data_IF_791540272078
#
_entry.id   IF_791540272078
#
_cell.length_a   1.000
_cell.length_b   1.000
_cell.length_c   1.000
_cell.angle_alpha   90.00
_cell.angle_beta   90.00
_cell.angle_gamma   90.00
#
_symmetry.space_group_name_H-M   'P 1'
#
loop_
_entity.id
_entity.type
_entity.pdbx_description
1 polymer ?
#
# COMPACT_ATOMS: atom_id res chain seq x y z
N UNK A 1 -13.67 -23.00 16.07
CA UNK A 1 -15.26 -22.13 16.08
C UNK A 1 -15.05 -21.10 15.98
N UNK A 2 -14.24 -20.84 14.78
CA UNK A 2 -13.85 -19.85 14.28
C UNK A 2 -15.10 -18.60 13.10
N UNK A 3 -15.92 -18.11 13.80
CA UNK A 3 -17.40 -17.63 12.85
C UNK A 3 -17.68 -16.41 13.99
N UNK A 4 -16.62 -15.67 14.48
CA UNK A 4 -17.36 -14.09 14.56
C UNK A 4 -16.58 -12.79 14.10
N UNK A 5 -17.62 -12.56 12.73
CA UNK A 5 -17.18 -11.78 11.27
C UNK A 5 -17.37 -10.79 12.71
N UNK A 6 -15.80 -9.81 12.72
CA UNK A 6 -15.55 -8.64 13.22
C UNK A 6 -15.43 -8.00 11.94
N UNK A 7 -16.54 -7.63 11.66
CA UNK A 7 -17.07 -6.74 10.26
C UNK A 7 -17.14 -5.06 11.43
N UNK A 8 -15.90 -4.74 10.94
CA UNK A 8 -15.40 -2.96 10.99
C UNK A 8 -16.88 -2.43 11.01
N UNK A 9 -18.33 -2.75 10.36
CA UNK A 9 -19.05 -1.99 10.79
C UNK A 9 -19.59 -1.61 12.15
N UNK A 10 -19.00 -2.19 13.81
CA UNK A 10 -19.70 -2.26 14.27
C UNK A 10 -19.34 -1.34 15.59
N UNK A 11 -17.77 -1.00 15.08
CA UNK A 11 -17.33 0.57 15.68
C UNK A 11 -17.39 1.84 15.28
N UNK A 12 -18.72 2.17 13.99
CA UNK A 12 -19.00 3.18 13.46
C UNK A 12 -20.45 3.50 13.86
N UNK A 13 -21.16 2.80 14.61
CA UNK A 13 -22.48 2.98 14.89
C UNK A 13 -22.36 4.53 16.01
N UNK A 14 -21.44 4.54 16.30
CA UNK A 14 -21.51 5.93 17.36
C UNK A 14 -21.06 7.20 16.60
N UNK A 15 -20.75 7.24 15.34
CA UNK A 15 -20.19 8.39 14.53
C UNK A 15 -21.66 8.87 13.52
N UNK A 16 -22.24 9.51 13.20
CA UNK A 16 -22.99 10.60 12.23
C UNK A 16 -22.16 9.65 10.53
N UNK A 17 -21.95 8.92 9.93
CA UNK A 17 -21.35 8.63 8.91
C UNK A 17 -22.39 8.81 7.26
N UNK A 18 -21.84 9.45 6.89
CA UNK A 18 -21.73 9.57 5.40
C UNK A 18 -21.14 8.88 4.52
N UNK A 19 -22.11 8.11 3.43
CA UNK A 19 -21.39 6.80 2.51
C UNK A 19 -21.19 7.67 1.41
N UNK A 20 -20.21 6.91 0.87
CA UNK A 20 -19.42 7.77 -0.76
C UNK A 20 -19.85 6.77 -1.49
N UNK A 21 -20.22 6.36 -2.69
CA UNK A 21 -20.45 5.73 -3.56
C UNK A 21 -18.84 6.02 -4.39
N UNK A 22 -18.15 4.77 -4.56
CA UNK A 22 -16.68 4.91 -5.41
C UNK A 22 -16.32 3.95 -5.88
N UNK A 23 -15.07 3.73 -7.33
CA UNK A 23 -14.37 2.87 -7.31
C UNK A 23 -13.23 2.73 -6.73
N UNK A 24 -12.88 0.90 -6.56
CA UNK A 24 -11.93 0.95 -5.54
C UNK A 24 -10.47 1.61 -5.55
N UNK A 25 -10.28 1.74 -4.58
CA UNK A 25 -8.45 1.98 -4.55
C UNK A 25 -8.14 0.40 -4.72
N UNK A 26 -6.76 0.26 -4.72
CA UNK A 26 -6.31 -1.20 -5.16
C UNK A 26 -4.65 -0.89 -4.71
N UNK A 27 -4.60 -1.65 -3.37
CA UNK A 27 -2.69 -1.33 -2.75
C UNK A 27 -2.37 -2.67 -3.25
N UNK A 28 -0.72 -2.08 -3.49
CA UNK A 28 0.18 -3.12 -3.97
C UNK A 28 1.31 -3.07 -3.74
N UNK A 29 2.19 -3.72 -4.06
CA UNK A 29 3.79 -3.85 -4.26
C UNK A 29 4.31 -3.69 -5.24
N UNK A 30 4.98 -2.27 -5.13
CA UNK A 30 5.70 -2.35 -6.33
C UNK A 30 7.47 -2.11 -6.57
N UNK A 31 7.85 -2.95 -7.33
CA UNK A 31 9.10 -3.03 -7.66
C UNK A 31 9.89 -2.06 -8.62
N UNK A 32 11.35 -1.56 -8.24
CA UNK A 32 12.00 -0.59 -8.66
C UNK A 32 12.49 -1.21 -10.36
N UNK A 33 12.26 -0.58 -11.26
CA UNK A 33 12.89 -0.81 -12.59
C UNK A 33 14.93 -1.03 -12.62
N UNK A 34 15.53 -0.69 -11.65
CA UNK A 34 17.07 -1.35 -11.57
C UNK A 34 16.96 -2.49 -11.51
N UNK A 35 16.64 -3.18 -10.26
CA UNK A 35 16.43 -4.88 -9.61
C UNK A 35 16.18 -5.25 -10.90
N UNK A 36 15.63 -5.28 -11.92
CA UNK A 36 14.95 -6.00 -12.59
C UNK A 36 15.45 -6.29 -13.76
N UNK A 37 17.00 -5.21 -14.18
CA UNK A 37 17.85 -5.49 -14.97
C UNK A 37 18.92 -6.33 -14.21
N UNK A 38 19.33 -6.62 -13.26
CA UNK A 38 19.78 -7.61 -12.86
C UNK A 38 19.44 -8.96 -12.82
N UNK A 39 18.27 -9.27 -12.17
CA UNK A 39 17.24 -10.32 -12.12
C UNK A 39 17.23 -10.84 -13.31
N UNK A 40 16.83 -10.42 -14.63
CA UNK A 40 17.07 -10.54 -15.99
C UNK A 40 18.43 -10.75 -16.73
N UNK A 41 19.26 -10.23 -16.13
CA UNK A 41 21.05 -11.01 -17.00
C UNK A 41 21.25 -11.85 -16.51
N UNK A 42 21.09 -11.92 -14.85
CA UNK A 42 21.45 -13.11 -14.48
C UNK A 42 21.13 -14.69 -14.85
N UNK A 43 19.24 -14.47 -15.64
CA UNK A 43 19.06 -15.34 -16.30
C UNK A 43 19.31 -15.77 -17.33
N UNK A 44 19.59 -15.12 -18.71
CA UNK A 44 20.29 -14.85 -19.90
C UNK A 44 21.55 -15.41 -19.73
N UNK A 45 22.43 -15.53 -18.85
CA UNK A 45 23.75 -16.09 -18.59
C UNK A 45 24.42 -17.63 -18.62
N UNK A 46 22.81 -18.32 -17.38
CA UNK A 46 22.54 -19.27 -17.20
C UNK A 46 22.07 -20.41 -17.97
N UNK A 47 21.41 -19.91 -20.08
CA UNK A 47 21.24 -20.85 -20.30
C UNK A 47 22.12 -21.01 -21.50
N UNK A 48 22.73 -20.28 -21.70
CA UNK A 48 24.19 -19.95 -22.64
C UNK A 48 25.02 -20.97 -22.35
N UNK A 49 25.12 -21.75 -21.57
CA UNK A 49 26.30 -22.71 -21.18
C UNK A 49 26.25 -24.47 -21.37
N UNK A 50 25.45 -24.70 -21.66
CA UNK A 50 25.21 -25.86 -22.07
C UNK A 50 25.12 -26.80 -23.19
N UNK A 51 25.39 -25.88 -24.61
CA UNK A 51 25.38 -26.81 -25.80
C UNK A 51 27.44 -26.60 -26.11
N UNK A 52 27.79 -27.44 -25.38
CA UNK A 52 28.99 -27.83 -25.93
C UNK A 52 28.82 -29.30 -25.16
N UNK A 53 28.99 -30.64 -25.81
CA UNK A 53 29.36 -31.35 -26.43
C UNK A 53 28.69 -32.79 -26.17
N UNK A 54 28.80 -32.93 -27.71
CA UNK A 54 28.02 -34.17 -28.59
C UNK A 54 29.27 -34.85 -28.33
N UNK A 55 28.73 -36.72 -27.74
CA UNK A 55 30.20 -37.80 -27.63
C UNK A 55 28.79 -38.98 -27.73
N UNK A 56 28.65 -39.63 -28.71
CA UNK A 56 27.81 -40.72 -28.29
C UNK A 56 28.69 -41.65 -27.75
N UNK A 57 28.25 -42.28 -27.11
CA UNK A 57 28.69 -44.25 -26.53
C UNK A 57 27.42 -45.07 -25.72
N UNK A 58 27.20 -45.72 -26.50
CA UNK A 58 26.04 -46.87 -25.87
C UNK A 58 26.48 -47.70 -24.74
N UNK A 59 26.26 -47.34 -23.53
CA UNK A 59 26.51 -48.53 -22.73
C UNK A 59 25.20 -47.86 -21.60
N UNK A 60 24.50 -48.74 -21.89
CA UNK A 60 23.27 -48.56 -20.42
C UNK A 60 23.92 -48.88 -19.07
N UNK A 61 24.73 -48.04 -18.33
CA UNK A 61 24.60 -48.25 -16.94
C UNK A 61 23.35 -47.78 -16.49
N UNK A 62 22.50 -48.36 -15.22
CA UNK A 62 21.31 -47.86 -14.65
C UNK A 62 22.11 -47.49 -13.31
N UNK A 63 22.61 -46.24 -12.41
CA UNK A 63 23.11 -45.85 -11.74
C UNK A 63 21.59 -45.65 -10.72
N UNK A 64 21.49 -46.79 -9.26
CA UNK A 64 20.63 -46.35 -8.10
C UNK A 64 20.79 -45.19 -7.76
N UNK A 65 19.56 -45.29 -6.83
CA UNK A 65 18.87 -43.98 -6.07
C UNK A 65 20.22 -43.25 -5.23
N UNK A 66 20.12 -42.06 -5.83
CA UNK A 66 20.97 -41.27 -4.64
C UNK A 66 19.91 -40.44 -4.23
N UNK A 67 20.03 -40.24 -2.38
CA UNK A 67 19.31 -39.52 -1.56
C UNK A 67 18.79 -38.54 -1.82
N UNK A 68 17.76 -38.31 -1.70
CA UNK A 68 17.29 -36.31 -1.60
C UNK A 68 18.17 -35.98 -0.66
N UNK A 69 18.69 -35.00 -1.20
CA UNK A 69 19.46 -33.40 -0.30
C UNK A 69 18.12 -32.71 -0.26
N UNK A 70 18.13 -32.18 1.21
CA UNK A 70 16.99 -30.89 1.22
C UNK A 70 18.15 -29.96 1.26
N UNK A 71 18.01 -29.91 0.30
CA UNK A 71 18.72 -28.00 -0.29
C UNK A 71 17.86 -26.86 0.34
N UNK A 72 18.39 -26.85 2.13
CA UNK A 72 18.04 -25.60 2.61
C UNK A 72 18.65 -24.66 1.88
N UNK A 73 18.26 -23.83 0.75
CA UNK A 73 18.55 -23.29 0.17
C UNK A 73 18.72 -21.24 1.06
N UNK A 74 19.98 -21.17 1.61
CA UNK A 74 19.87 -20.39 2.30
C UNK A 74 20.34 -19.43 1.29
N UNK A 75 19.59 -17.81 0.92
CA UNK A 75 19.66 -17.46 -0.13
C UNK A 75 20.72 -16.05 0.69
N UNK A 76 22.20 -16.83 -0.13
CA UNK A 76 23.04 -16.00 -0.26
C UNK A 76 23.48 -15.03 -0.94
N UNK A 77 22.72 -13.78 -0.70
CA UNK A 77 22.43 -12.42 -1.45
C UNK A 77 22.35 -11.04 -0.61
N UNK A 78 22.99 -9.86 -1.08
CA UNK A 78 21.90 -8.75 -0.79
C UNK A 78 20.35 -8.85 -0.47
N UNK A 79 19.77 -8.61 0.57
CA UNK A 79 18.59 -8.63 0.47
C UNK A 79 18.12 -7.95 -0.09
N UNK A 80 16.78 -8.62 -0.66
CA UNK A 80 15.63 -7.66 -1.46
C UNK A 80 14.66 -6.60 -0.22
N UNK A 81 14.97 -5.19 -0.53
CA UNK A 81 14.49 -4.23 0.74
C UNK A 81 13.47 -3.83 -0.24
N UNK A 82 12.30 -4.05 1.16
CA UNK A 82 11.23 -3.33 0.69
C UNK A 82 10.33 -2.70 1.98
N UNK A 83 9.74 -1.62 1.34
CA UNK A 83 9.46 -0.44 2.53
C UNK A 83 7.85 -0.72 2.77
N UNK A 84 7.84 -0.53 3.90
CA UNK A 84 6.00 -0.25 4.18
C UNK A 84 5.52 0.49 5.24
N UNK A 85 4.33 0.22 5.50
CA UNK A 85 4.21 1.75 6.65
C UNK A 85 3.00 1.29 6.98
N UNK A 86 2.11 1.91 8.30
CA UNK A 86 1.46 1.67 9.05
C UNK A 86 -0.01 1.69 8.92
N UNK A 87 -0.19 1.12 6.77
CA UNK A 87 -1.62 1.18 6.59
C UNK A 87 -1.77 -0.36 6.73
N UNK A 88 -3.34 -0.66 7.58
CA UNK A 88 -3.59 -2.01 8.00
C UNK A 88 -3.66 -2.87 6.77
N UNK A 89 -4.11 -2.32 5.31
CA UNK A 89 -4.03 -3.53 4.13
C UNK A 89 -2.30 -4.05 4.28
N UNK A 90 -1.16 -3.90 5.11
CA UNK A 90 -0.29 -4.42 5.08
C UNK A 90 -0.17 -5.04 6.10
N UNK A 91 -0.80 -5.43 7.17
CA UNK A 91 -0.91 -6.40 8.47
C UNK A 91 -0.48 -7.70 7.87
N UNK A 92 -0.54 -8.38 6.89
CA UNK A 92 -0.77 -9.83 6.68
C UNK A 92 0.57 -10.06 6.26
N UNK A 93 1.92 -8.98 6.06
CA UNK A 93 2.77 -8.84 5.67
C UNK A 93 3.70 -8.76 7.25
N UNK A 94 3.76 -7.65 8.24
CA UNK A 94 3.56 -7.96 9.55
C UNK A 94 3.72 -9.24 9.76
N UNK A 95 2.96 -10.06 9.80
CA UNK A 95 2.58 -11.13 10.51
C UNK A 95 2.92 -12.69 9.67
N UNK A 96 3.63 -12.23 8.38
CA UNK A 96 4.68 -13.22 7.69
C UNK A 96 6.55 -12.53 8.09
N UNK A 97 6.79 -11.59 8.44
CA UNK A 97 7.83 -11.38 9.24
C UNK A 97 7.79 -11.74 10.13
N UNK A 98 6.89 -11.16 11.33
CA UNK A 98 7.26 -11.94 12.86
C UNK A 98 7.13 -13.75 12.94
N UNK A 99 6.42 -14.42 12.07
CA UNK A 99 6.69 -15.78 12.62
C UNK A 99 8.01 -16.20 11.32
N UNK A 100 8.45 -15.38 10.45
CA UNK A 100 9.45 -15.82 9.93
C UNK A 100 9.22 -16.55 8.92
N UNK A 101 8.04 -16.70 8.10
CA UNK A 101 7.50 -17.48 6.85
C UNK A 101 8.17 -17.21 5.54
N UNK A 102 8.72 -16.23 5.83
CA UNK A 102 9.90 -15.53 4.06
C UNK A 102 10.97 -16.20 4.43
N UNK A 103 11.98 -16.63 5.45
CA UNK A 103 12.70 -17.53 5.79
C UNK A 103 12.47 -18.86 5.54
N UNK A 104 11.32 -19.22 5.87
CA UNK A 104 11.33 -20.47 5.90
C UNK A 104 10.50 -20.54 3.97
N UNK A 105 9.95 -20.09 3.43
CA UNK A 105 9.97 -20.23 2.59
C UNK A 105 11.52 -20.11 1.41
N UNK A 106 12.72 -19.54 2.70
CA UNK A 106 13.84 -19.38 1.49
C UNK A 106 13.96 -17.92 0.52
N UNK A 107 13.73 -17.04 1.12
CA UNK A 107 13.68 -15.68 0.78
C UNK A 107 14.49 -14.38 1.86
N UNK A 108 15.58 -13.97 0.80
CA UNK A 108 15.84 -13.18 2.02
C UNK A 108 15.65 -11.76 1.03
N UNK A 109 14.50 -11.20 2.05
CA UNK A 109 14.13 -10.24 2.29
C UNK A 109 14.46 -9.44 3.43
N UNK A 110 14.14 -8.12 3.11
CA UNK A 110 13.82 -7.36 4.34
C UNK A 110 12.77 -6.05 4.48
N UNK A 111 12.34 -6.17 5.14
CA UNK A 111 11.06 -5.53 5.14
C UNK A 111 11.25 -3.95 6.18
N UNK A 112 11.32 -2.82 5.61
CA UNK A 112 11.89 -1.55 6.21
C UNK A 112 10.60 -0.67 6.42
N UNK A 113 10.15 -0.52 7.86
CA UNK A 113 9.26 0.16 8.22
C UNK A 113 9.90 1.80 7.93
N UNK A 114 8.28 2.59 7.56
CA UNK A 114 8.65 4.24 7.12
C UNK A 114 7.26 4.88 7.53
N UNK A 115 7.06 5.79 7.87
CA UNK A 115 6.38 6.61 7.70
C UNK A 115 5.80 6.80 6.24
N UNK A 116 4.70 6.52 5.14
CA UNK A 116 4.15 6.54 4.21
C UNK A 116 4.95 6.92 3.47
N UNK A 117 4.80 8.24 3.12
CA UNK A 117 5.54 8.90 2.59
C UNK A 117 7.08 8.94 1.93
N UNK A 118 7.70 8.78 3.30
CA UNK A 118 9.02 8.81 3.78
C UNK A 118 9.41 7.06 3.09
N UNK A 119 8.77 6.15 3.10
CA UNK A 119 8.97 4.70 1.97
C UNK A 119 8.56 5.41 0.72
N UNK A 120 7.64 6.23 0.16
CA UNK A 120 7.55 6.17 -1.48
C UNK A 120 9.07 7.68 -1.77
N UNK A 121 9.17 8.05 -1.02
CA UNK A 121 10.80 9.19 -1.36
C UNK A 121 12.02 8.07 -1.19
N UNK A 122 12.09 7.33 -0.23
CA UNK A 122 13.18 6.46 -0.40
C UNK A 122 13.15 5.31 -1.52
N UNK A 123 11.72 4.65 -2.08
CA UNK A 123 11.75 3.99 -3.03
C UNK A 123 11.90 4.85 -4.50
N UNK A 124 11.61 6.03 -4.51
CA UNK A 124 11.95 6.70 -5.55
C UNK A 124 13.32 7.34 -5.96
N UNK A 125 13.85 7.52 -4.51
CA UNK A 125 15.56 7.54 -4.85
C UNK A 125 16.30 6.60 -5.16
N UNK A 126 15.61 5.16 -5.26
CA UNK A 126 16.55 4.48 -5.44
C UNK A 126 17.23 3.56 -4.35
N UNK A 127 16.67 3.79 -2.75
CA UNK A 127 16.91 3.21 -1.78
C UNK A 127 16.17 1.84 -1.20
N UNK A 128 15.48 1.71 -1.84
CA UNK A 128 14.47 0.41 -1.77
C UNK A 128 13.98 -0.16 -2.93
N UNK A 129 14.10 -1.50 -2.89
CA UNK A 129 13.99 -2.59 -4.09
C UNK A 129 12.21 -2.31 -4.42
N UNK A 130 11.64 -2.50 -3.82
CA UNK A 130 10.14 -2.48 -3.56
C UNK A 130 9.64 -1.32 -2.86
N UNK A 131 8.54 -1.20 -2.71
CA UNK A 131 7.35 0.03 -2.06
C UNK A 131 5.92 -0.64 -1.70
N UNK A 132 5.89 -1.10 -1.06
CA UNK A 132 4.50 -1.47 -0.55
C UNK A 132 2.98 0.16 -0.93
N UNK A 133 2.51 0.29 -1.63
CA UNK A 133 2.13 1.84 -2.09
C UNK A 133 0.51 1.44 -2.89
N UNK A 134 -1.20 2.66 -2.50
CA UNK A 134 -1.75 2.33 -3.35
C UNK A 134 -1.68 2.39 -4.73
N UNK A 135 -2.39 2.28 -5.68
CA UNK A 135 -2.55 2.20 -6.62
C UNK A 135 -2.22 3.99 -7.76
N UNK A 136 -3.28 4.31 -6.82
CA UNK A 136 -3.22 5.99 -7.05
C UNK A 136 -2.02 6.76 -6.86
N UNK A 137 -1.48 6.55 -5.80
CA UNK A 137 0.33 7.09 -5.57
C UNK A 137 1.15 6.59 -6.41
N UNK A 138 1.08 5.37 -6.97
CA UNK A 138 1.85 4.69 -7.60
C UNK A 138 2.49 5.83 -9.47
N UNK A 139 0.24 5.61 -9.70
CA UNK A 139 0.14 7.05 -10.96
C UNK A 139 1.33 8.04 -10.37
N UNK A 140 1.02 8.56 -9.55
CA UNK A 140 1.43 10.17 -8.65
C UNK A 140 3.02 9.91 -8.92
N UNK A 141 4.02 8.88 -8.17
CA UNK A 141 4.63 8.45 -8.15
C UNK A 141 5.85 8.46 -9.61
N UNK A 142 4.90 7.77 -9.96
CA UNK A 142 5.58 7.41 -11.72
C UNK A 142 5.67 8.76 -12.81
N UNK A 143 4.17 9.24 -12.68
CA UNK A 143 4.45 10.66 -13.29
C UNK A 143 5.44 12.18 -12.53
N UNK A 144 6.22 11.66 -11.69
CA UNK A 144 7.29 12.25 -11.59
C UNK A 144 8.60 11.94 -12.04
N UNK A 145 8.63 10.64 -12.61
CA UNK A 145 9.32 9.62 -13.50
C UNK A 145 9.83 8.46 -12.50
N UNK A 146 9.44 8.21 -11.54
CA UNK A 146 10.00 7.17 -10.65
C UNK A 146 9.48 5.78 -11.76
N UNK A 147 10.42 4.88 -11.77
CA UNK A 147 10.41 3.44 -12.79
C UNK A 147 9.67 2.56 -11.98
N UNK A 148 8.76 2.10 -11.79
CA UNK A 148 8.50 0.60 -11.08
C UNK A 148 7.80 -0.16 -12.03
N UNK A 149 7.25 -1.33 -11.35
CA UNK A 149 6.43 -2.49 -12.18
C UNK A 149 5.21 -2.98 -10.96
N UNK A 150 4.20 -3.26 -10.96
CA UNK A 150 3.11 -3.35 -9.88
C UNK A 150 3.60 -4.89 -10.01
N UNK A 151 3.84 -5.62 -9.13
CA UNK A 151 3.78 -7.12 -9.30
C UNK A 151 2.60 -8.10 -8.22
N UNK A 152 1.85 -7.23 -7.61
CA UNK A 152 1.10 -8.18 -6.58
C UNK A 152 -0.11 -6.88 -6.22
N UNK A 153 -1.32 -7.26 -6.58
CA UNK A 153 -2.63 -6.58 -5.44
C UNK A 153 -2.21 -6.79 -4.06
N UNK A 154 -1.93 -6.28 -2.96
CA UNK A 154 -2.31 -6.85 -1.93
C UNK A 154 -3.82 -6.59 -0.87
N UNK A 155 -4.60 -5.86 -1.08
CA UNK A 155 -5.47 -5.12 -0.62
C UNK A 155 -6.13 -4.50 -1.76
N UNK A 156 -7.72 -4.01 -1.22
CA UNK A 156 -8.66 -3.50 -1.78
C UNK A 156 -9.17 -2.60 -0.94
N UNK A 157 -9.30 -1.25 -0.64
CA UNK A 157 -9.70 -0.67 0.54
C UNK A 157 -10.99 -0.34 0.61
N UNK A 158 -11.79 -0.62 1.82
CA UNK A 158 -12.70 -1.09 1.91
C UNK A 158 -13.52 -0.31 3.32
N UNK A 159 -13.46 1.59 2.97
CA UNK A 159 -13.80 2.22 4.18
C UNK A 159 -12.65 2.45 4.94
N UNK A 160 -11.18 2.17 4.89
CA UNK A 160 -10.43 2.97 5.97
C UNK A 160 -10.21 4.37 5.52
N UNK A 161 -9.70 4.69 4.48
CA UNK A 161 -9.94 5.96 4.00
C UNK A 161 -11.38 6.81 4.02
N UNK A 162 -11.19 8.20 5.15
CA UNK A 162 -12.58 8.55 4.97
C UNK A 162 -12.40 10.60 5.22
N UNK A 163 -13.14 10.88 5.12
CA UNK A 163 -13.23 12.83 5.74
C UNK A 163 -13.71 12.52 7.10
N UNK A 164 -12.64 13.10 8.30
CA UNK A 164 -13.53 13.36 9.32
C UNK A 164 -13.90 15.09 9.09
N UNK A 165 -14.69 15.37 9.91
CA UNK A 165 -15.33 16.63 10.11
C UNK A 165 -15.32 16.85 11.08
N UNK A 166 -15.10 18.51 12.08
CA UNK A 166 -16.11 18.81 13.14
C UNK A 166 -17.51 19.16 13.13
N UNK A 167 -17.94 18.70 14.34
CA UNK A 167 -19.27 19.37 15.06
C UNK A 167 -20.16 20.34 14.02
N UNK A 168 -21.27 20.07 13.32
CA UNK A 168 -21.44 21.07 12.81
C UNK A 168 -21.44 20.99 11.58
N UNK A 169 -20.86 20.08 10.96
CA UNK A 169 -20.40 19.93 9.32
C UNK A 169 -21.07 18.29 9.03
N UNK A 170 -22.07 18.49 8.68
CA UNK A 170 -22.63 17.19 8.25
C UNK A 170 -23.02 16.43 6.79
N UNK A 171 -22.05 17.19 5.71
CA UNK A 171 -22.14 16.87 4.44
C UNK A 171 -21.02 17.37 4.11
N UNK A 172 -20.64 16.70 2.75
CA UNK A 172 -19.55 17.61 1.77
C UNK A 172 -19.90 18.94 1.45
N UNK A 173 -21.45 19.17 1.22
CA UNK A 173 -21.44 20.45 1.16
C UNK A 173 -21.30 21.71 1.61
N UNK A 174 -21.49 21.72 3.18
CA UNK A 174 -20.84 21.92 4.50
C UNK A 174 -19.00 22.25 3.95
N UNK A 175 -18.40 21.61 3.58
CA UNK A 175 -17.58 21.73 3.49
C UNK A 175 -16.76 23.08 2.33
N UNK A 176 -17.63 24.01 1.71
CA UNK A 176 -17.41 24.81 1.17
C UNK A 176 -16.91 26.26 1.73
N UNK A 177 -16.24 26.48 1.79
CA UNK A 177 -15.31 27.93 1.80
C UNK A 177 -14.61 27.58 3.06
N UNK A 178 -14.58 26.22 3.61
CA UNK A 178 -13.97 25.81 4.68
C UNK A 178 -12.40 24.85 4.97
N UNK A 179 -11.44 25.29 5.64
CA UNK A 179 -10.21 24.71 5.51
C UNK A 179 -10.29 23.06 5.73
N UNK A 180 -9.76 22.55 5.00
CA UNK A 180 -9.95 20.81 4.85
C UNK A 180 -8.07 20.10 4.53
N UNK A 181 -7.81 19.69 5.54
CA UNK A 181 -6.12 19.20 5.86
C UNK A 181 -6.28 18.05 5.18
N UNK A 182 -5.27 17.58 3.93
CA UNK A 182 -4.76 16.48 3.74
C UNK A 182 -3.30 16.09 3.06
N UNK A 183 -2.56 15.02 3.16
CA UNK A 183 -1.38 15.51 2.54
C UNK A 183 -1.77 15.12 1.47
N UNK A 184 -1.13 16.52 0.55
CA UNK A 184 -1.13 16.31 -1.36
C UNK A 184 -0.54 15.61 -1.99
N UNK A 185 -0.91 14.76 -2.87
CA UNK A 185 -0.99 14.19 -3.73
C UNK A 185 -1.07 12.56 -3.22
N UNK A 186 -1.16 11.84 -2.18
CA UNK A 186 -1.53 10.67 -1.65
C UNK A 186 -3.70 10.53 -2.08
N UNK A 187 -3.61 9.01 -1.61
CA UNK A 187 -5.21 8.79 -2.11
C UNK A 187 -6.23 9.74 -1.20
N UNK A 188 -6.02 9.72 -0.03
CA UNK A 188 -6.97 10.54 0.89
C UNK A 188 -7.14 12.28 0.05
N UNK A 189 -6.18 12.58 -0.66
CA UNK A 189 -6.15 13.67 -1.84
C UNK A 189 -7.41 13.53 -2.36
N UNK A 190 -7.08 11.96 -3.41
CA UNK A 190 -7.71 12.27 -4.78
C UNK A 190 -9.22 11.81 -3.76
N UNK A 191 -9.71 10.63 -2.99
CA UNK A 191 -10.71 10.74 -1.95
C UNK A 191 -11.46 11.96 -1.73
N UNK A 192 -10.46 13.22 -1.16
CA UNK A 192 -11.39 14.28 -0.92
C UNK A 192 -11.77 15.08 -2.41
N UNK A 193 -10.91 15.20 -3.49
CA UNK A 193 -10.80 15.51 -4.35
C UNK A 193 -12.44 14.91 -5.12
N UNK A 194 -12.48 13.37 -4.87
CA UNK A 194 -13.31 13.26 -5.60
C UNK A 194 -15.13 12.79 -4.90
N UNK A 195 -15.05 13.35 -3.86
CA UNK A 195 -16.26 13.56 -2.57
C UNK A 195 -16.63 14.93 -3.11
N UNK A 196 -15.44 15.80 -3.27
CA UNK A 196 -16.16 17.49 -3.78
C UNK A 196 -16.84 17.27 -4.85
N UNK A 197 -15.97 16.68 -6.31
CA UNK A 197 -16.52 16.73 -7.69
C UNK A 197 -17.85 16.03 -7.68
N UNK A 198 -18.17 15.14 -6.58
CA UNK A 198 -19.70 14.52 -6.91
C UNK A 198 -20.39 15.78 -5.88
N UNK A 199 -20.17 16.34 -4.94
CA UNK A 199 -21.13 17.26 -4.89
C UNK A 199 -21.20 18.50 -5.71
N UNK A 200 -20.43 18.61 -6.41
CA UNK A 200 -20.20 19.57 -7.71
C UNK A 200 -19.64 20.93 -6.45
N UNK A 201 -18.78 20.82 -6.17
CA UNK A 201 -17.77 21.60 -5.42
C UNK A 201 -16.64 21.58 -6.19
N UNK A 202 -16.01 22.37 -7.10
CA UNK A 202 -14.60 22.66 -6.41
C UNK A 202 -13.74 22.88 -6.11
N UNK A 203 -12.26 22.10 -6.17
CA UNK A 203 -11.86 22.18 -4.67
C UNK A 203 -10.97 24.01 -4.64
N UNK A 204 -11.29 24.92 -5.87
CA UNK A 204 -11.01 25.97 -5.52
C UNK A 204 -12.11 26.85 -4.76
N UNK A 205 -12.82 26.34 -4.26
CA UNK A 205 -14.27 26.58 -3.37
C UNK A 205 -13.67 25.60 -1.86
N UNK A 206 -12.77 24.99 -1.22
CA UNK A 206 -12.51 24.96 -0.38
C UNK A 206 -10.61 25.85 0.11
N UNK A 207 -10.17 25.47 1.09
CA UNK A 207 -8.93 25.52 1.90
C UNK A 207 -8.49 24.75 2.16
N UNK A 208 -7.96 24.09 1.30
CA UNK A 208 -6.97 23.21 1.04
C UNK A 208 -5.81 23.14 1.62
N UNK A 209 -5.09 22.71 2.76
CA UNK A 209 -3.94 22.77 3.73
C UNK A 209 -3.35 21.62 3.79
N UNK A 210 -2.08 21.21 3.39
CA UNK A 210 -1.42 20.50 3.08
C UNK A 210 -0.89 19.91 4.50
N UNK A 211 -0.77 18.37 5.15
CA UNK A 211 -0.31 18.04 5.67
C UNK A 211 0.62 17.14 5.99
N UNK A 212 1.31 16.29 6.54
CA UNK A 212 1.92 15.05 6.19
C UNK A 212 0.77 14.46 7.01
N UNK A 213 -0.04 12.82 7.02
CA UNK A 213 -0.64 11.93 7.49
C UNK A 213 -0.52 11.88 8.85
N UNK A 214 0.73 11.90 9.69
CA UNK A 214 1.13 11.20 10.90
C UNK A 214 0.70 12.47 11.37
N UNK A 215 0.59 13.94 11.25
CA UNK A 215 0.53 15.37 11.55
C UNK A 215 -0.93 15.77 12.07
N UNK A 216 -1.96 14.59 10.74
CA UNK A 216 -3.50 15.20 10.54
C UNK A 216 -4.19 15.25 12.11
N UNK A 217 -3.88 14.25 13.04
CA UNK A 217 -4.72 14.33 14.10
C UNK A 217 -4.35 15.70 14.97
N UNK A 218 -3.10 16.73 14.71
CA UNK A 218 -2.56 17.46 15.40
C UNK A 218 -3.03 18.59 14.99
N UNK A 219 -3.03 18.79 13.54
CA UNK A 219 -3.66 20.04 12.31
C UNK A 219 -5.10 20.00 12.86
N UNK A 220 -6.22 19.02 12.83
CA UNK A 220 -7.23 18.91 13.26
C UNK A 220 -7.36 18.98 14.21
N UNK A 221 -7.15 19.15 15.40
CA UNK A 221 -7.05 19.69 16.53
C UNK A 221 -7.10 21.31 16.51
N UNK A 222 -6.56 22.09 15.17
CA UNK A 222 -6.59 23.41 15.13
C UNK A 222 -8.02 23.63 14.93
N UNK A 223 -8.19 25.08 15.87
CA UNK A 223 -9.67 25.73 15.82
C UNK A 223 -9.98 25.81 13.69
N UNK A 224 -8.76 26.69 13.38
CA UNK A 224 -9.16 26.70 11.47
C UNK A 224 -9.26 25.57 11.23
N UNK A 225 -8.79 24.68 11.19
CA UNK A 225 -9.34 23.23 10.26
C UNK A 225 -10.62 23.03 10.56
N UNK A 226 -11.40 22.74 9.81
CA UNK A 226 -12.71 21.78 9.96
C UNK A 226 -12.98 20.70 9.67
N UNK A 227 -12.41 19.84 9.09
CA UNK A 227 -11.75 18.73 8.22
C UNK A 227 -10.79 18.01 7.75
N UNK A 228 -10.73 16.90 7.98
CA UNK A 228 -9.43 16.13 7.43
C UNK A 228 -10.03 14.96 6.78
N UNK A 229 -9.02 14.69 5.34
CA UNK A 229 -9.61 13.42 4.44
C UNK A 229 -7.69 12.74 5.29
N UNK A 230 -8.08 11.12 5.48
CA UNK A 230 -7.24 10.77 6.24
C UNK A 230 -7.73 9.25 6.58
N UNK A 231 -6.69 7.92 6.61
CA UNK A 231 -6.49 7.01 6.68
C UNK A 231 -6.66 5.66 8.15
N UNK A 232 -6.93 4.61 8.22
CA UNK A 232 -6.62 3.67 9.63
C UNK A 232 -5.18 3.59 9.80
N UNK A 233 -4.49 4.02 10.96
CA UNK A 233 -4.94 4.28 12.62
C UNK A 233 -5.11 5.36 12.52
N UNK A 234 -5.04 6.45 12.21
CA UNK A 234 -4.34 8.03 12.16
C UNK A 234 -6.29 8.41 11.91
N UNK A 235 -6.76 7.82 11.34
CA UNK A 235 -8.05 8.39 11.28
C UNK A 235 -8.66 7.96 13.07
N UNK A 236 -8.55 7.08 13.58
CA UNK A 236 -9.15 6.29 15.30
C UNK A 236 -8.41 7.71 16.06
N UNK A 237 -7.19 8.61 15.92
CA UNK A 237 -6.62 9.48 17.05
C UNK A 237 -7.91 10.81 17.12
N UNK A 238 -8.42 11.24 15.60
CA UNK A 238 -9.10 11.94 15.59
C UNK A 238 -10.57 12.57 16.05
N UNK A 239 -10.98 11.68 17.23
CA UNK A 239 -12.12 11.27 17.67
C UNK A 239 -13.38 11.97 18.10
N UNK A 240 -13.42 13.35 18.01
CA UNK A 240 -14.14 14.44 17.61
C UNK A 240 -14.84 14.87 17.08
N UNK A 241 -15.42 13.97 16.11
CA UNK A 241 -16.30 14.59 15.30
C UNK A 241 -17.05 13.72 13.77
N UNK A 242 -17.97 13.99 12.62
CA UNK A 242 -18.55 13.53 12.04
C UNK A 242 -17.48 12.42 11.06
N UNK A 243 -17.71 11.47 10.60
CA UNK A 243 -16.60 10.32 9.65
C UNK A 243 -17.28 10.03 8.37
N UNK A 244 -17.21 10.69 7.43
CA UNK A 244 -18.07 10.42 5.97
C UNK A 244 -16.74 9.34 5.86
N UNK A 245 -17.27 8.27 5.42
CA UNK A 245 -16.77 7.28 4.61
C UNK A 245 -16.82 7.12 3.12
N UNK A 246 -16.04 6.45 2.67
CA UNK A 246 -16.27 5.60 1.28
C UNK A 246 -16.94 4.51 1.51
N UNK A 247 -17.87 3.90 1.14
CA UNK A 247 -18.42 2.55 1.65
C UNK A 247 -18.03 2.03 -0.49
N UNK A 248 -17.72 1.13 -0.47
CA UNK A 248 -17.65 0.28 -1.63
C UNK A 248 -18.59 -0.79 -1.75
N UNK A 249 -19.27 -1.04 -2.60
CA UNK A 249 -20.37 -2.00 -3.18
C UNK A 249 -19.61 -3.42 -4.01
N UNK A 250 -19.44 -4.46 -3.18
CA UNK A 250 -19.14 -5.69 -4.40
C UNK A 250 -19.04 -5.39 -5.87
N UNK A 251 -18.25 -5.97 -6.17
CA UNK A 251 -18.03 -6.64 -8.08
C UNK A 251 -17.60 -7.72 -7.71
N UNK A 252 -18.18 -8.71 -7.68
CA UNK A 252 -17.97 -9.97 -7.93
C UNK A 252 -18.77 -10.09 -9.03
#
# INVERSE_FOLDING_TARGET
>A
MIREKYTQQDEIRNFNVQVLNHHPYIDCILFGGSVMKHAMTSLSLSVLLSFAVAGCDNSAKVPTASQKEDTKNTATGTPITIGYSDWPGFVAWQVAIEKGWLKEAGLNVEFKWFDYSASLNAFAANQLDAVLTTNGDNLVTASGGTKGMMIMVTDYSAGNDVIIAKSGINSVTDLKRKSVATEKGLVDHLLLSTALTDAKIPLTDIKLVNSVTNELPQVFASPEVSAIAVWQPVATCGKSGLKICSRFKNYL
#
